data_IF_928354703125
#
_entry.id   IF_928354703125
#
_cell.length_a   1.000
_cell.length_b   1.000
_cell.length_c   1.000
_cell.angle_alpha   90.00
_cell.angle_beta   90.00
_cell.angle_gamma   90.00
#
_symmetry.space_group_name_H-M   'P 1'
#
loop_
_entity.id
_entity.type
_entity.pdbx_description
1 polymer ?
#
# COMPACT_ATOMS: atom_id res chain seq x y z
N UNK A 1 18.07 4.97 4.24
CA UNK A 1 18.30 4.23 2.44
C UNK A 1 19.32 3.28 2.97
N UNK A 2 18.67 2.86 4.14
CA UNK A 2 20.02 1.18 4.15
C UNK A 2 19.35 -0.25 3.76
N UNK A 3 17.56 -0.29 3.59
CA UNK A 3 17.05 -1.25 2.73
C UNK A 3 17.65 -1.25 1.26
N UNK A 4 17.86 -0.29 0.57
CA UNK A 4 18.30 -0.35 -0.75
C UNK A 4 19.32 -0.27 -1.01
N UNK A 5 20.35 -1.27 0.12
CA UNK A 5 21.71 -1.19 -0.27
C UNK A 5 22.05 -2.16 -1.66
N UNK A 6 21.42 -3.15 -1.55
CA UNK A 6 21.96 -4.08 -2.64
C UNK A 6 21.25 -3.72 -4.01
N UNK A 7 20.40 -2.84 -4.14
CA UNK A 7 20.42 -2.44 -5.86
C UNK A 7 20.57 -0.66 -6.30
N UNK A 8 21.26 -0.01 -5.27
CA UNK A 8 21.83 1.21 -5.12
C UNK A 8 22.63 1.35 -6.32
N UNK A 9 23.72 0.18 -6.41
CA UNK A 9 24.81 0.52 -7.36
C UNK A 9 24.00 -0.47 -8.37
N UNK A 10 23.03 -0.74 -9.22
CA UNK A 10 22.80 -1.59 -10.14
C UNK A 10 22.56 -0.24 -11.35
N UNK A 11 22.89 -0.97 -12.39
CA UNK A 11 22.76 0.42 -14.18
C UNK A 11 21.75 0.55 -13.82
N UNK A 12 20.53 -0.19 -14.14
CA UNK A 12 19.02 0.12 -13.79
C UNK A 12 17.93 0.92 -12.69
N UNK A 13 18.81 0.89 -11.63
CA UNK A 13 18.33 1.75 -10.74
C UNK A 13 18.66 3.20 -10.54
N UNK A 14 17.57 4.30 -10.06
CA UNK A 14 17.57 5.42 -9.65
C UNK A 14 16.53 5.90 -8.55
N UNK A 15 17.19 6.24 -7.50
CA UNK A 15 16.62 7.02 -6.28
C UNK A 15 16.50 8.42 -6.60
N UNK A 16 15.15 8.56 -6.31
CA UNK A 16 14.84 10.35 -6.12
C UNK A 16 14.47 10.33 -4.88
N UNK A 17 15.10 11.54 -4.02
CA UNK A 17 13.94 11.72 -2.96
C UNK A 17 12.95 12.88 -2.94
N UNK A 18 11.54 12.08 -2.92
CA UNK A 18 10.58 13.77 -3.55
C UNK A 18 9.27 12.87 -2.69
N UNK A 19 8.40 14.12 -2.11
CA UNK A 19 7.20 13.91 -1.92
C UNK A 19 5.94 13.84 -3.30
N UNK A 20 5.09 12.86 -2.65
CA UNK A 20 4.35 12.23 -3.60
C UNK A 20 3.32 13.41 -4.00
N UNK A 21 2.98 14.70 -3.09
CA UNK A 21 2.64 15.87 -2.59
C UNK A 21 2.75 17.03 -3.59
N UNK A 22 3.86 17.09 -3.82
CA UNK A 22 4.98 17.61 -4.97
C UNK A 22 4.49 17.36 -6.15
N UNK A 23 3.39 18.43 -6.53
CA UNK A 23 3.11 18.24 -7.91
C UNK A 23 3.98 18.28 -9.44
N UNK A 24 4.94 19.50 -8.74
CA UNK A 24 6.11 20.40 -9.69
C UNK A 24 7.05 19.14 -9.85
N UNK A 25 7.64 18.64 -8.76
CA UNK A 25 8.71 17.77 -8.66
C UNK A 25 8.03 16.46 -9.13
N UNK A 26 6.50 15.63 -9.07
CA UNK A 26 6.29 14.89 -9.26
C UNK A 26 6.47 14.58 -11.40
N UNK A 27 5.81 15.89 -11.48
CA UNK A 27 5.75 15.79 -13.12
C UNK A 27 6.99 15.93 -14.06
N UNK A 28 7.87 16.83 -13.11
CA UNK A 28 9.35 16.98 -13.87
C UNK A 28 9.88 15.50 -13.67
N UNK A 29 9.56 14.49 -12.73
CA UNK A 29 9.96 13.01 -12.81
C UNK A 29 9.81 12.79 -14.06
N UNK A 30 8.28 13.02 -14.10
CA UNK A 30 7.92 11.87 -15.40
C UNK A 30 8.25 12.50 -16.49
N UNK A 31 8.64 13.88 -16.58
CA UNK A 31 9.04 14.41 -18.08
C UNK A 31 10.33 13.89 -18.60
N UNK A 32 11.00 13.74 -17.37
CA UNK A 32 12.99 13.52 -17.31
C UNK A 32 12.64 11.78 -17.47
N UNK A 33 11.98 10.83 -16.97
CA UNK A 33 12.09 9.44 -16.85
C UNK A 33 11.09 8.72 -17.78
N UNK A 34 9.75 9.27 -18.35
CA UNK A 34 9.12 9.12 -19.14
C UNK A 34 8.63 7.46 -18.66
N UNK A 35 8.46 7.40 -17.27
CA UNK A 35 7.74 5.83 -16.78
C UNK A 35 6.26 5.34 -17.93
N UNK A 36 6.85 4.00 -18.04
CA UNK A 36 5.41 3.40 -18.50
C UNK A 36 4.62 3.06 -17.67
N UNK A 37 5.43 2.44 -16.83
CA UNK A 37 4.44 1.63 -15.40
C UNK A 37 5.20 2.79 -14.28
N UNK A 38 3.86 3.01 -12.73
CA UNK A 38 3.76 3.42 -12.59
C UNK A 38 3.31 2.39 -10.88
N UNK A 39 3.75 2.05 -9.74
CA UNK A 39 3.68 1.31 -8.53
C UNK A 39 4.11 2.34 -7.86
N UNK A 40 2.60 2.39 -6.67
CA UNK A 40 2.46 3.38 -6.06
C UNK A 40 2.23 3.09 -4.59
N UNK A 41 3.54 2.58 -3.90
CA UNK A 41 3.83 1.85 -2.81
C UNK A 41 4.02 3.02 -1.29
N UNK A 42 3.72 4.41 -2.18
CA UNK A 42 4.05 5.45 -0.62
C UNK A 42 2.54 5.47 -0.61
N UNK A 43 2.98 5.91 1.03
CA UNK A 43 1.54 5.92 1.97
C UNK A 43 2.13 6.38 3.40
N UNK A 44 1.39 7.25 4.38
CA UNK A 44 1.61 6.81 5.72
C UNK A 44 1.08 5.57 5.93
N UNK A 45 0.73 4.61 6.97
CA UNK A 45 0.79 3.38 6.98
C UNK A 45 0.13 3.25 8.79
N UNK A 46 0.68 3.79 9.70
CA UNK A 46 0.63 3.63 11.19
C UNK A 46 -0.71 4.26 11.51
N UNK A 47 -1.55 2.74 11.91
CA UNK A 47 -2.85 3.52 12.52
C UNK A 47 -2.80 4.34 13.82
N UNK A 48 -2.50 3.82 14.78
CA UNK A 48 -2.40 4.79 15.99
C UNK A 48 -1.99 6.22 15.83
N UNK A 49 -0.94 6.81 14.63
CA UNK A 49 -0.93 7.65 14.45
C UNK A 49 -1.70 8.55 13.47
N UNK A 50 -2.75 7.61 13.16
CA UNK A 50 -3.83 8.38 12.29
C UNK A 50 -5.04 8.78 13.26
N UNK A 51 -4.95 8.35 14.07
CA UNK A 51 -6.14 8.86 14.82
C UNK A 51 -4.97 9.86 15.82
N UNK A 52 -3.70 9.97 15.82
CA UNK A 52 -3.49 10.88 16.82
C UNK A 52 -3.41 12.65 15.86
N UNK A 53 -2.97 12.16 14.42
CA UNK A 53 -2.54 13.21 13.45
C UNK A 53 -3.09 12.66 12.46
N UNK A 54 -4.52 12.76 11.75
CA UNK A 54 -5.39 12.22 10.29
C UNK A 54 -4.49 12.90 9.43
N UNK A 55 -4.71 14.42 9.16
CA UNK A 55 -4.56 15.52 8.23
C UNK A 55 -3.10 14.52 7.59
N UNK A 56 -2.21 14.25 8.01
CA UNK A 56 -1.08 13.54 7.09
C UNK A 56 -1.55 12.64 6.15
N UNK A 57 -2.12 11.68 6.64
CA UNK A 57 -2.68 10.62 6.24
C UNK A 57 -3.43 11.08 5.09
N UNK A 58 -4.30 12.32 5.37
CA UNK A 58 -5.41 12.28 3.99
C UNK A 58 -4.34 13.20 2.84
N UNK A 59 -3.53 13.80 3.49
CA UNK A 59 -2.84 14.63 2.44
C UNK A 59 -2.21 13.40 1.35
N UNK A 60 -1.13 12.98 2.21
CA UNK A 60 -0.03 11.90 1.79
C UNK A 60 -0.84 10.95 0.97
N UNK A 61 -1.74 9.78 1.59
CA UNK A 61 -2.64 8.94 1.21
C UNK A 61 -3.38 9.31 -0.25
N UNK A 62 -4.42 10.16 0.25
CA UNK A 62 -5.74 10.80 -0.97
C UNK A 62 -4.61 12.28 -2.08
N UNK A 63 -4.07 12.96 -1.42
CA UNK A 63 -3.63 14.41 -2.19
C UNK A 63 -2.66 13.80 -3.22
N UNK A 64 -1.57 12.87 -2.67
CA UNK A 64 -0.28 12.49 -3.43
C UNK A 64 -0.82 11.19 -4.33
N UNK A 65 -1.86 10.28 -3.88
CA UNK A 65 -2.41 9.71 -5.22
C UNK A 65 -3.20 10.26 -5.83
N UNK A 66 -3.85 11.17 -5.80
CA UNK A 66 -4.46 12.01 -7.23
C UNK A 66 -3.56 13.16 -7.62
N UNK A 67 -2.33 13.22 -7.22
CA UNK A 67 -1.01 13.96 -8.01
C UNK A 67 -0.40 13.00 -9.01
N UNK A 68 -0.15 11.15 -7.94
CA UNK A 68 0.51 10.66 -9.22
C UNK A 68 -0.77 10.03 -10.27
N UNK A 69 -1.89 10.42 -9.79
CA UNK A 69 -3.02 10.22 -11.03
C UNK A 69 -3.15 11.17 -12.09
N UNK A 70 -2.85 12.04 -11.39
CA UNK A 70 -3.25 13.07 -12.75
C UNK A 70 -1.97 13.22 -13.85
N UNK A 71 -0.73 13.24 -12.64
CA UNK A 71 0.62 12.69 -13.49
C UNK A 71 0.39 11.39 -14.97
N UNK A 72 0.12 10.32 -14.54
CA UNK A 72 -0.56 9.56 -15.21
C UNK A 72 -1.16 9.74 -16.36
N UNK A 73 -2.06 10.43 -16.25
CA UNK A 73 -3.06 10.59 -17.32
C UNK A 73 -2.42 11.83 -18.29
N UNK A 74 -1.52 12.61 -17.71
CA UNK A 74 -0.95 13.70 -18.54
C UNK A 74 0.20 13.01 -19.46
N UNK A 75 1.16 12.15 -19.01
CA UNK A 75 1.92 11.83 -19.09
C UNK A 75 1.79 10.45 -20.04
N UNK A 76 -0.04 10.08 -19.99
CA UNK A 76 -0.13 8.98 -20.96
C UNK A 76 0.68 7.42 -20.47
N UNK A 77 0.20 7.26 -19.22
CA UNK A 77 1.58 5.54 -18.51
C UNK A 77 0.82 4.69 -19.56
N UNK A 78 1.64 3.37 -19.40
CA UNK A 78 0.89 2.40 -19.80
C UNK A 78 -0.10 1.53 -18.57
N UNK A 79 0.59 2.03 -17.34
CA UNK A 79 -0.45 1.13 -16.37
C UNK A 79 0.11 2.04 -14.99
N UNK A 80 -0.80 2.21 -13.90
CA UNK A 80 -0.39 2.54 -12.65
C UNK A 80 -1.17 1.14 -11.65
N UNK A 81 -0.61 1.01 -10.94
CA UNK A 81 -0.51 -0.20 -9.47
C UNK A 81 -0.82 0.62 -8.17
N UNK A 82 -1.81 0.72 -7.61
CA UNK A 82 -2.12 0.91 -6.39
C UNK A 82 -2.24 -0.11 -5.27
N UNK A 83 -1.08 -0.01 -4.52
CA UNK A 83 -0.82 -0.71 -3.45
C UNK A 83 -1.59 -0.71 -2.14
N UNK A 84 -3.14 -1.20 -1.77
CA UNK A 84 -3.87 -1.00 -1.03
C UNK A 84 -3.55 -2.05 0.25
N UNK A 85 -4.66 -2.31 1.20
CA UNK A 85 -4.87 -3.27 2.44
C UNK A 85 -6.04 -3.43 2.66
N UNK A 86 -6.05 -4.82 3.49
CA UNK A 86 -7.15 -5.36 3.65
C UNK A 86 -8.36 -4.42 4.31
N UNK A 87 -7.38 -3.42 4.92
CA UNK A 87 -8.31 -3.00 6.38
C UNK A 87 -9.43 -2.20 6.37
N UNK A 88 -9.33 -1.80 4.37
CA UNK A 88 -10.52 -0.95 3.91
C UNK A 88 -11.57 -1.79 4.54
N UNK A 89 -11.96 -2.92 4.26
CA UNK A 89 -12.85 -4.01 4.17
C UNK A 89 -13.61 -3.69 5.54
N UNK A 90 -13.06 -3.27 6.69
CA UNK A 90 -13.10 -3.39 8.19
C UNK A 90 -12.68 -4.62 8.73
N UNK A 91 -13.61 -5.06 9.87
CA UNK A 91 -13.39 -6.70 11.01
C UNK A 91 -14.03 -7.33 10.06
N UNK A 92 -13.74 -8.88 10.11
CA UNK A 92 -14.21 -10.41 10.11
C UNK A 92 -15.19 -10.86 11.57
N UNK A 93 -16.16 -10.83 11.73
CA UNK A 93 -16.61 -11.96 13.31
C UNK A 93 -15.86 -12.94 13.54
N UNK A 94 -15.14 -13.04 14.50
CA UNK A 94 -14.26 -14.34 14.95
C UNK A 94 -14.72 -15.31 15.17
N UNK A 95 -16.07 -15.54 15.27
CA UNK A 95 -17.16 -16.49 14.93
C UNK A 95 -17.46 -17.11 13.99
N UNK A 96 -17.15 -16.28 12.78
CA UNK A 96 -17.47 -16.75 11.36
C UNK A 96 -15.99 -17.22 10.64
N UNK A 97 -15.73 -17.93 11.10
CA UNK A 97 -14.32 -18.05 10.22
C UNK A 97 -14.65 -18.95 8.67
N UNK A 98 -16.12 -18.95 8.52
CA UNK A 98 -16.38 -19.15 6.94
C UNK A 98 -16.74 -17.65 6.15
N UNK A 99 -16.32 -17.14 6.83
CA UNK A 99 -16.67 -15.49 5.88
C UNK A 99 -14.98 -14.94 5.63
N UNK A 100 -15.19 -14.24 4.34
CA UNK A 100 -13.79 -14.05 3.56
C UNK A 100 -13.86 -12.59 3.00
N UNK A 101 -13.09 -11.80 2.95
CA UNK A 101 -13.14 -10.63 2.12
C UNK A 101 -12.47 -10.76 0.55
N UNK A 102 -13.54 -10.17 -0.32
CA UNK A 102 -13.51 -10.72 -1.77
C UNK A 102 -13.40 -9.34 -2.40
N UNK A 103 -12.99 -8.82 -3.83
CA UNK A 103 -13.21 -8.15 -4.55
C UNK A 103 -14.20 -7.17 -4.63
N UNK A 104 -15.18 -7.77 -4.11
CA UNK A 104 -16.65 -7.48 -4.15
C UNK A 104 -17.06 -7.03 -2.43
N UNK A 105 -16.77 -7.07 -1.88
CA UNK A 105 -16.65 -6.82 -0.25
C UNK A 105 -16.87 -5.61 -0.29
N UNK A 106 -18.15 -4.59 -0.08
CA UNK A 106 -17.95 -3.46 0.80
C UNK A 106 -17.23 -2.71 1.05
N UNK A 107 -16.70 -1.65 0.92
CA UNK A 107 -15.56 -0.83 2.16
C UNK A 107 -16.36 -0.32 3.13
N UNK A 108 -15.55 -1.24 4.06
CA UNK A 108 -16.13 -0.74 5.78
C UNK A 108 -15.18 -0.19 6.51
N UNK A 109 -14.59 0.92 6.51
CA UNK A 109 -13.58 1.29 7.21
C UNK A 109 -13.37 1.58 8.81
N UNK A 110 -12.74 0.94 9.41
CA UNK A 110 -12.43 1.24 11.08
C UNK A 110 -11.46 2.32 11.15
N UNK A 111 -11.07 3.11 10.40
CA UNK A 111 -10.07 4.19 10.99
C UNK A 111 -9.15 5.01 10.40
N UNK A 112 -8.83 6.39 10.84
CA UNK A 112 -8.52 7.26 9.72
C UNK A 112 -7.29 7.07 8.58
N UNK A 113 -6.68 6.03 9.05
CA UNK A 113 -5.42 5.27 8.29
C UNK A 113 -6.68 4.58 7.05
N UNK A 114 -6.82 3.51 7.09
CA UNK A 114 -8.29 2.94 6.32
C UNK A 114 -8.98 3.49 5.39
N UNK A 115 -9.66 4.46 6.09
CA UNK A 115 -10.48 5.79 5.46
C UNK A 115 -9.72 6.21 4.45
N UNK A 116 -8.55 6.68 4.88
CA UNK A 116 -7.65 7.55 3.84
C UNK A 116 -7.68 6.57 2.39
N UNK A 117 -6.99 5.12 2.69
CA UNK A 117 -6.59 4.14 1.63
C UNK A 117 -7.40 3.59 0.59
N UNK A 118 -8.91 4.04 1.64
CA UNK A 118 -10.08 3.31 0.62
C UNK A 118 -10.47 4.67 -0.36
N UNK A 119 -10.43 5.97 0.53
CA UNK A 119 -10.44 6.71 -0.43
C UNK A 119 -9.75 7.55 -1.53
N UNK A 120 -8.50 6.87 -1.06
CA UNK A 120 -7.53 6.28 -2.97
C UNK A 120 -7.68 5.25 -3.73
N UNK A 121 -8.04 4.99 -3.47
CA UNK A 121 -8.57 3.12 -4.13
C UNK A 121 -10.13 3.87 -5.02
N UNK A 122 -10.92 4.67 -4.38
CA UNK A 122 -12.08 4.75 -5.07
C UNK A 122 -11.32 6.16 -6.02
N UNK A 123 -10.62 6.88 -5.63
CA UNK A 123 -10.16 8.10 -6.72
C UNK A 123 -9.20 7.46 -7.96
N UNK A 124 -9.00 6.55 -7.60
CA UNK A 124 -8.06 5.44 -8.60
C UNK A 124 -8.85 4.68 -9.52
N UNK A 125 -10.13 4.39 -9.09
CA UNK A 125 -11.07 4.10 -9.92
C UNK A 125 -11.99 4.77 -10.05
N UNK A 126 -12.09 6.45 -9.84
CA UNK A 126 -12.68 6.96 -10.45
C UNK A 126 -11.62 7.59 -11.90
N UNK A 127 -10.84 7.94 -11.80
CA UNK A 127 -9.59 7.75 -12.56
C UNK A 127 -9.79 6.98 -13.89
N UNK A 128 -9.95 5.75 -13.59
CA UNK A 128 -9.70 4.74 -14.87
C UNK A 128 -11.32 4.65 -15.23
N UNK A 129 -12.45 5.03 -14.96
CA UNK A 129 -13.79 5.39 -15.33
C UNK A 129 -14.31 6.72 -16.11
N UNK A 130 -13.10 7.70 -15.39
CA UNK A 130 -13.91 8.89 -16.29
C UNK A 130 -12.86 9.38 -17.20
N UNK A 131 -11.57 9.23 -16.91
CA UNK A 131 -10.90 9.21 -18.13
C UNK A 131 -9.60 8.30 -18.93
N UNK A 132 -9.94 6.91 -18.12
CA UNK A 132 -9.76 5.89 -19.24
C UNK A 132 -7.87 5.74 -18.97
N UNK A 133 -7.45 6.32 -17.33
CA UNK A 133 -6.27 5.47 -16.96
C UNK A 133 -6.13 4.09 -16.51
N UNK A 134 -5.24 3.35 -17.36
CA UNK A 134 -5.18 1.89 -16.77
C UNK A 134 -4.79 1.95 -15.57
N UNK A 135 -5.59 0.83 -14.44
CA UNK A 135 -5.33 0.92 -13.48
C UNK A 135 -5.42 -0.89 -12.70
N UNK A 136 -5.00 -1.16 -11.40
CA UNK A 136 -4.95 -2.11 -10.87
C UNK A 136 -4.99 -1.39 -9.29
N UNK A 137 -5.30 -2.92 -8.74
CA UNK A 137 -5.72 -2.26 -7.11
C UNK A 137 -5.27 -3.82 -6.21
N UNK A 138 -4.13 -3.62 -5.35
CA UNK A 138 -4.11 -5.35 -4.79
C UNK A 138 -3.79 -4.51 -3.09
N UNK A 139 -4.77 -5.58 -2.63
CA UNK A 139 -5.60 -5.27 -0.80
C UNK A 139 -4.42 -6.20 -0.23
N UNK A 140 -3.08 -6.11 0.31
CA UNK A 140 -2.81 -6.77 1.07
C UNK A 140 -3.48 -7.08 2.64
N UNK A 141 -2.65 -8.12 3.17
CA UNK A 141 -2.85 -8.65 4.84
C UNK A 141 -1.41 -7.45 4.91
N UNK A 142 -1.35 -7.87 6.65
CA UNK A 142 -0.05 -7.75 7.26
C UNK A 142 1.37 -8.09 6.47
N UNK A 143 1.75 -7.45 6.07
CA UNK A 143 3.43 -7.90 5.54
C UNK A 143 4.31 -8.24 6.46
N UNK A 144 5.32 -9.05 6.58
CA UNK A 144 6.33 -9.19 7.35
C UNK A 144 7.70 -9.77 6.43
N UNK A 145 8.30 -9.72 7.10
CA UNK A 145 9.97 -10.06 6.33
C UNK A 145 11.43 -8.66 7.04
N UNK A 146 12.36 -9.62 5.83
CA UNK A 146 13.28 -8.65 5.93
C UNK A 146 13.16 -7.53 6.03
N UNK A 147 13.90 -6.50 7.03
CA UNK A 147 14.33 -5.03 6.38
C UNK A 147 12.85 -4.73 7.14
N UNK A 148 11.59 -4.99 7.99
CA UNK A 148 10.34 -4.44 8.63
C UNK A 148 10.62 -3.31 9.43
N UNK A 149 9.46 -2.26 9.18
CA UNK A 149 10.33 -0.81 9.74
C UNK A 149 10.01 -1.56 11.45
N UNK A 150 11.10 -1.06 12.43
CA UNK A 150 11.01 -1.66 13.58
C UNK A 150 10.26 -1.58 14.51
N UNK A 151 8.92 -0.43 14.29
CA UNK A 151 7.85 0.05 15.15
C UNK A 151 6.97 -1.00 14.85
N UNK A 152 7.16 -1.84 13.79
CA UNK A 152 5.70 -3.03 13.48
C UNK A 152 6.01 -3.63 14.56
N UNK A 153 4.58 -4.54 14.56
CA UNK A 153 4.21 -5.31 15.57
C UNK A 153 5.46 -6.75 15.89
N UNK A 154 5.87 -7.09 14.64
CA UNK A 154 6.87 -8.61 14.78
C UNK A 154 8.23 -7.93 14.99
N UNK A 155 8.92 -6.83 14.74
CA UNK A 155 10.33 -6.23 14.63
C UNK A 155 10.25 -6.14 16.25
N UNK A 156 9.33 -4.94 16.58
CA UNK A 156 9.32 -4.27 17.70
C UNK A 156 9.06 -5.29 19.09
N UNK A 157 8.52 -6.68 18.91
CA UNK A 157 8.33 -7.95 19.72
C UNK A 157 9.45 -8.75 19.99
N UNK A 158 9.94 -8.89 18.63
CA UNK A 158 11.95 -8.92 18.57
C UNK A 158 12.82 -8.28 19.49
N UNK A 159 12.36 -6.74 19.25
CA UNK A 159 13.59 -5.93 19.94
C UNK A 159 13.75 -5.95 21.37
N UNK A 160 12.30 -5.98 21.52
CA UNK A 160 12.08 -5.99 23.02
C UNK A 160 12.28 -7.00 23.68
N UNK A 161 11.95 -8.39 23.20
CA UNK A 161 12.45 -9.87 24.00
C UNK A 161 13.85 -9.82 23.87
N UNK A 162 14.85 -9.35 23.15
CA UNK A 162 16.23 -9.60 23.03
C UNK A 162 16.80 -8.29 24.28
N UNK A 163 15.83 -7.46 24.14
CA UNK A 163 16.41 -6.04 25.35
C UNK A 163 16.03 -6.53 26.78
N UNK A 164 15.72 -7.58 27.08
CA UNK A 164 14.20 -7.88 28.31
C UNK A 164 13.35 -6.98 29.01
N UNK A 165 12.55 -6.18 27.75
CA UNK A 165 11.70 -5.11 27.60
C UNK A 165 10.34 -5.71 27.95
N UNK A 166 9.67 -4.82 28.15
CA UNK A 166 7.88 -5.44 28.47
C UNK A 166 7.89 -5.45 27.13
N UNK A 167 7.15 -6.62 26.44
CA UNK A 167 6.24 -6.85 25.12
C UNK A 167 4.64 -6.14 25.21
N UNK A 168 4.80 -4.88 24.55
CA UNK A 168 3.20 -4.77 24.49
C UNK A 168 2.23 -5.20 23.95
N UNK A 169 1.56 -5.61 24.42
CA UNK A 169 -0.04 -6.38 24.06
C UNK A 169 -1.36 -5.36 23.82
N UNK A 170 -1.66 -5.16 23.09
CA UNK A 170 -2.96 -4.38 23.08
C UNK A 170 -4.45 -5.18 23.29
N UNK A 171 -5.06 -4.25 24.08
CA UNK A 171 -6.34 -5.11 24.01
C UNK A 171 -6.07 -5.90 25.02
N UNK A 172 -7.20 -6.88 25.20
CA UNK A 172 -6.83 -8.05 25.66
C UNK A 172 -6.07 -8.84 24.94
N UNK A 173 -5.42 -9.17 24.10
CA UNK A 173 -4.22 -9.75 23.18
C UNK A 173 -4.91 -10.41 22.48
N UNK A 174 -6.37 -10.61 22.14
CA UNK A 174 -7.44 -11.72 21.16
C UNK A 174 -6.92 -11.08 19.55
N UNK A 175 -6.97 -10.18 19.33
CA UNK A 175 -6.42 -9.62 18.01
C UNK A 175 -6.09 -10.57 17.18
N UNK A 176 -6.30 -11.03 15.89
CA UNK A 176 -6.12 -11.89 14.13
C UNK A 176 -5.92 -11.14 13.58
N UNK A 177 -4.49 -11.40 13.23
CA UNK A 177 -4.28 -10.50 11.59
C UNK A 177 -3.31 -11.83 10.66
N UNK A 178 -3.97 -11.76 9.60
CA UNK A 178 -3.47 -12.07 8.39
C UNK A 178 -1.94 -12.03 8.26
N UNK A 179 -0.98 -12.91 7.82
CA UNK A 179 0.34 -12.20 7.75
C UNK A 179 0.75 -13.24 6.40
N UNK A 180 1.12 -11.90 5.41
CA UNK A 180 1.87 -12.10 4.16
C UNK A 180 3.35 -12.48 4.27
N UNK A 181 4.08 -12.81 3.72
CA UNK A 181 5.48 -12.60 3.55
C UNK A 181 5.83 -11.88 2.56
N UNK A 182 6.63 -10.92 2.70
CA UNK A 182 7.09 -9.90 1.98
C UNK A 182 7.09 -10.21 0.34
N UNK A 183 8.07 -10.92 0.50
CA UNK A 183 8.47 -11.53 -1.03
C UNK A 183 7.51 -12.06 -1.74
N UNK A 184 6.60 -13.04 -1.01
CA UNK A 184 5.42 -13.05 -1.95
C UNK A 184 4.41 -12.20 -2.10
N UNK A 185 3.96 -11.77 -1.76
CA UNK A 185 3.38 -9.82 -1.72
C UNK A 185 3.79 -9.44 -3.29
N UNK A 186 5.51 -9.20 -2.86
CA UNK A 186 6.09 -8.76 -4.35
C UNK A 186 5.95 -9.48 -5.75
N UNK A 187 5.68 -10.92 -5.45
CA UNK A 187 5.75 -11.82 -6.62
C UNK A 187 4.52 -11.84 -7.54
N UNK A 188 3.39 -11.69 -6.23
CA UNK A 188 2.30 -11.51 -6.68
C UNK A 188 1.92 -9.65 -7.68
N UNK A 189 2.60 -8.92 -6.85
CA UNK A 189 2.28 -7.47 -7.54
C UNK A 189 2.69 -7.86 -8.96
N UNK A 190 4.08 -8.41 -9.33
CA UNK A 190 5.00 -8.44 -10.10
C UNK A 190 4.21 -8.43 -11.44
N UNK A 191 3.40 -9.66 -11.70
CA UNK A 191 2.14 -9.98 -12.83
C UNK A 191 1.34 -9.56 -12.99
N UNK A 192 0.68 -8.61 -11.90
CA UNK A 192 -0.58 -7.44 -11.60
C UNK A 192 -0.14 -6.41 -12.78
N UNK A 193 1.33 -6.08 -12.21
CA UNK A 193 1.85 -4.94 -13.03
C UNK A 193 1.92 -5.23 -14.59
N UNK A 194 2.04 -6.41 -14.92
CA UNK A 194 2.13 -6.49 -16.26
C UNK A 194 1.13 -7.26 -16.93
N UNK A 195 0.07 -8.20 -16.52
CA UNK A 195 -0.81 -8.42 -17.45
C UNK A 195 -1.73 -7.57 -17.40
N UNK A 196 -2.52 -7.68 -18.82
CA UNK A 196 -3.61 -6.62 -19.22
C UNK A 196 -5.01 -7.37 -18.12
N UNK A 197 -5.36 -6.35 -18.20
CA UNK A 197 -7.10 -6.27 -16.86
C UNK A 197 -8.16 -7.13 -17.58
N UNK A 198 -7.62 -7.88 -17.59
CA UNK A 198 -8.94 -8.89 -17.13
C UNK A 198 -9.04 -9.11 -15.78
N UNK A 199 -9.92 -8.55 -14.98
CA UNK A 199 -9.71 -9.23 -13.36
C UNK A 199 -10.19 -10.61 -13.42
N UNK A 200 -9.28 -11.13 -13.46
CA UNK A 200 -9.17 -12.68 -12.98
C UNK A 200 -8.76 -13.07 -11.59
N UNK A 201 -10.24 -12.76 -10.38
CA UNK A 201 -9.44 -13.27 -9.18
C UNK A 201 -8.69 -14.06 -8.90
N UNK A 202 -7.58 -13.64 -8.48
CA UNK A 202 -6.26 -14.34 -8.30
C UNK A 202 -6.70 -14.09 -6.62
N UNK A 203 -7.23 -15.18 -6.20
CA UNK A 203 -7.57 -15.24 -4.82
C UNK A 203 -6.26 -16.64 -4.27
N UNK A 204 -5.21 -16.26 -4.02
CA UNK A 204 -4.25 -16.95 -3.98
C UNK A 204 -4.79 -17.42 -2.30
N UNK A 205 -5.42 -18.75 -2.89
CA UNK A 205 -4.95 -19.46 -1.29
C UNK A 205 -3.87 -20.50 -1.51
N UNK A 206 -3.13 -19.65 -0.35
CA UNK A 206 -1.97 -20.19 0.21
C UNK A 206 -2.46 -20.56 2.17
#
# INVERSE_FOLDING_TARGET
LSTLKGVMDLPNFRFVKMDICDREAVYGLFEEEHPDVVVNFAAESHVDRSIANPEIFLETNIIGTAVLMDACRKYGIERYHQVSTDEVYGDLPLDRPDLFFTEETPLHTSSPYSSSKASADLLVGAYHRTYGVPVTISRCSNNYGPDQFPEKLIPLMIANALADKPLPVYGDGKNVRDWLYVEDHCKAIDPVSYTHLRAHETSAHL
#
